data_IF_841803143522
#
_entry.id   IF_841803143522
#
_cell.length_a   1.000
_cell.length_b   1.000
_cell.length_c   1.000
_cell.angle_alpha   90.00
_cell.angle_beta   90.00
_cell.angle_gamma   90.00
#
_symmetry.space_group_name_H-M   'P 1'
#
loop_
_entity.id
_entity.type
_entity.pdbx_description
1 polymer ?
#
# COMPACT_ATOMS: atom_id res chain seq x y z
N UNK A 1 5.10 36.73 50.87
CA UNK A 1 6.57 37.02 50.98
C UNK A 1 7.56 35.85 51.10
N UNK A 2 8.05 34.54 50.61
CA UNK A 2 9.61 33.88 50.93
C UNK A 2 9.50 33.11 49.97
N UNK A 3 9.82 33.17 48.57
CA UNK A 3 10.29 31.88 47.76
C UNK A 3 11.24 30.95 48.55
N UNK A 4 11.03 29.55 48.32
CA UNK A 4 11.90 28.85 48.14
C UNK A 4 12.42 28.17 47.16
N UNK A 5 13.58 27.73 46.56
CA UNK A 5 13.85 27.73 44.91
C UNK A 5 13.68 26.11 44.63
N UNK A 6 13.24 26.20 43.45
CA UNK A 6 13.17 24.67 41.97
C UNK A 6 13.97 23.63 42.60
N UNK A 7 13.90 22.53 43.04
CA UNK A 7 14.60 21.56 43.31
C UNK A 7 15.09 21.12 41.42
N UNK A 8 16.19 20.96 41.21
CA UNK A 8 16.71 20.55 40.09
C UNK A 8 16.37 19.38 40.05
N UNK A 9 16.06 19.10 38.47
CA UNK A 9 16.06 17.50 37.90
C UNK A 9 17.34 16.98 38.06
N UNK A 10 17.22 15.50 38.62
CA UNK A 10 17.84 14.61 39.10
C UNK A 10 18.04 13.92 37.80
N UNK A 11 18.91 14.13 36.36
CA UNK A 11 18.70 13.40 35.34
C UNK A 11 19.66 12.19 35.45
N UNK A 12 19.76 11.60 36.67
CA UNK A 12 20.91 10.22 36.87
C UNK A 12 20.27 9.06 37.49
N UNK A 13 18.86 8.71 38.00
CA UNK A 13 18.35 7.72 37.72
C UNK A 13 16.83 7.14 36.65
N UNK A 14 17.69 6.71 35.71
CA UNK A 14 17.02 5.83 34.98
C UNK A 14 17.87 4.65 34.25
N UNK A 15 17.60 3.35 34.83
CA UNK A 15 18.80 2.48 34.13
C UNK A 15 19.13 2.50 32.87
N UNK A 16 20.27 1.72 32.71
CA UNK A 16 20.98 2.00 31.06
C UNK A 16 20.39 1.33 30.58
N UNK A 17 20.22 1.91 29.68
CA UNK A 17 19.60 1.52 27.53
C UNK A 17 20.56 0.53 27.75
N UNK A 18 20.46 -0.75 27.30
CA UNK A 18 21.78 -1.56 26.86
C UNK A 18 23.00 -1.07 25.55
N UNK A 19 23.82 -0.75 25.79
CA UNK A 19 24.60 -0.49 25.20
C UNK A 19 24.78 -1.09 23.74
N UNK A 20 23.93 -2.42 23.54
CA UNK A 20 23.82 -3.31 22.78
C UNK A 20 23.25 -2.50 21.14
N UNK A 21 21.95 -1.56 22.15
CA UNK A 21 21.21 -1.03 21.02
C UNK A 21 22.01 0.34 20.19
N UNK A 22 22.93 0.59 21.04
CA UNK A 22 23.62 1.92 20.75
C UNK A 22 24.89 0.80 19.77
N UNK A 23 26.00 0.44 20.10
CA UNK A 23 26.68 -0.44 19.12
C UNK A 23 26.13 -0.70 17.59
N UNK A 24 25.05 -1.61 17.61
CA UNK A 24 24.00 -1.87 16.51
C UNK A 24 24.05 -0.59 15.68
N UNK A 25 23.62 0.47 16.11
CA UNK A 25 23.19 1.46 15.57
C UNK A 25 24.67 2.32 14.56
N UNK A 26 25.52 2.20 15.75
CA UNK A 26 26.96 2.92 15.78
C UNK A 26 27.58 1.75 14.53
N UNK A 27 27.21 0.62 14.16
CA UNK A 27 27.65 -0.32 13.29
C UNK A 27 27.45 -0.15 11.80
N UNK A 28 25.99 0.41 11.63
CA UNK A 28 24.97 0.37 10.74
C UNK A 28 25.40 1.94 10.20
N UNK A 29 25.52 3.06 11.41
CA UNK A 29 26.00 4.09 10.63
C UNK A 29 27.72 4.07 10.00
N UNK A 30 28.42 3.79 10.68
CA UNK A 30 29.63 3.25 9.97
C UNK A 30 29.97 2.69 8.81
N UNK A 31 29.05 1.05 8.58
CA UNK A 31 28.84 0.83 7.54
C UNK A 31 28.33 1.48 6.22
N UNK A 32 27.35 2.69 6.69
CA UNK A 32 27.07 3.63 5.41
C UNK A 32 28.14 4.76 5.37
N UNK A 33 28.81 4.86 5.63
CA UNK A 33 30.17 6.31 5.71
C UNK A 33 31.25 5.42 4.80
N UNK A 34 31.71 3.69 5.03
CA UNK A 34 32.51 3.44 4.02
C UNK A 34 32.42 3.07 2.87
N UNK A 35 31.06 4.03 2.12
CA UNK A 35 30.86 3.38 0.72
C UNK A 35 31.85 4.31 -0.37
N UNK A 36 32.79 4.02 -0.82
CA UNK A 36 34.29 4.72 -1.63
C UNK A 36 32.90 5.75 -2.88
N UNK A 37 33.31 7.02 -2.54
CA UNK A 37 32.84 7.89 -3.78
C UNK A 37 33.33 7.71 -4.89
N UNK A 38 32.51 7.20 -6.16
CA UNK A 38 32.99 7.10 -7.65
C UNK A 38 33.38 8.46 -8.04
N UNK A 39 34.52 8.65 -8.39
CA UNK A 39 35.50 9.85 -8.73
C UNK A 39 34.72 9.91 -10.44
N UNK A 40 33.85 11.13 -10.67
CA UNK A 40 33.64 11.61 -11.81
C UNK A 40 34.96 11.66 -12.96
N UNK A 41 34.75 11.18 -14.27
CA UNK A 41 35.57 11.11 -14.84
C UNK A 41 35.47 12.08 -15.55
N UNK A 42 37.43 13.36 -15.51
CA UNK A 42 37.02 14.57 -16.15
C UNK A 42 37.18 14.89 -17.79
N UNK A 43 36.29 15.73 -18.04
CA UNK A 43 35.91 15.64 -19.52
C UNK A 43 37.36 16.56 -20.18
N UNK A 44 38.25 16.03 -20.83
CA UNK A 44 38.97 16.41 -21.86
C UNK A 44 39.29 16.79 -23.22
N UNK A 45 38.85 17.41 -23.72
CA UNK A 45 38.72 17.83 -25.37
C UNK A 45 39.46 17.15 -26.22
N UNK A 46 39.05 17.02 -27.63
CA UNK A 46 39.86 16.55 -28.89
C UNK A 46 38.53 15.91 -29.53
N UNK A 47 38.92 17.30 -30.96
CA UNK A 47 38.54 17.25 -32.21
C UNK A 47 38.29 15.77 -33.37
N UNK A 48 37.52 15.68 -33.86
CA UNK A 48 37.37 15.08 -35.58
C UNK A 48 36.06 14.63 -35.70
N UNK A 49 35.55 15.21 -36.85
CA UNK A 49 33.90 14.68 -37.20
C UNK A 49 35.08 14.44 -38.94
N UNK A 50 34.24 14.37 -39.54
CA UNK A 50 32.94 13.09 -40.23
C UNK A 50 32.86 11.69 -41.41
N UNK A 51 32.18 11.11 -41.50
CA UNK A 51 31.76 10.80 -42.94
C UNK A 51 30.85 9.78 -42.96
N UNK A 52 29.18 9.68 -42.73
CA UNK A 52 29.01 9.61 -44.08
C UNK A 52 28.46 8.44 -44.41
N UNK A 53 26.95 7.56 -44.26
CA UNK A 53 26.80 6.22 -45.08
C UNK A 53 25.21 5.53 -45.08
N UNK A 54 24.82 5.52 -45.28
CA UNK A 54 23.05 5.23 -46.35
C UNK A 54 22.69 4.46 -45.67
N UNK A 55 21.01 4.26 -45.17
CA UNK A 55 20.26 3.23 -44.76
C UNK A 55 19.05 3.51 -44.80
N UNK A 56 18.19 3.36 -45.75
CA UNK A 56 16.78 3.74 -46.27
C UNK A 56 15.62 3.38 -45.10
N UNK A 57 14.94 4.10 -44.80
CA UNK A 57 13.67 3.74 -44.22
C UNK A 57 12.74 3.43 -45.89
N UNK A 58 12.03 1.65 -45.68
CA UNK A 58 10.96 1.31 -46.34
C UNK A 58 10.13 1.26 -45.11
N UNK A 59 8.69 1.29 -45.41
CA UNK A 59 7.66 1.26 -44.18
C UNK A 59 7.12 -0.30 -43.99
N UNK A 60 7.18 -0.45 -42.31
CA UNK A 60 5.88 -1.74 -42.29
C UNK A 60 4.88 -1.29 -41.73
N UNK A 61 3.88 -1.40 -42.54
CA UNK A 61 2.55 -1.70 -42.46
C UNK A 61 2.44 -1.56 -40.90
N UNK A 62 1.15 -0.96 -40.42
CA UNK A 62 0.20 -1.60 -39.69
C UNK A 62 -0.53 -3.24 -39.47
N UNK A 63 -0.18 -3.59 -38.45
CA UNK A 63 -1.37 -4.87 -37.93
C UNK A 63 -0.76 -5.44 -36.79
N UNK A 64 -0.97 -5.47 -35.56
CA UNK A 64 -0.68 -6.44 -34.19
C UNK A 64 -1.65 -6.20 -33.50
N UNK A 65 -2.88 -6.41 -33.43
CA UNK A 65 -3.10 -7.56 -32.64
C UNK A 65 -2.13 -7.30 -31.08
N UNK A 66 -2.96 -6.48 -29.93
CA UNK A 66 -2.46 -6.88 -28.68
C UNK A 66 -2.04 -8.04 -28.47
N UNK A 67 -0.19 -8.59 -28.34
CA UNK A 67 0.41 -9.75 -27.79
C UNK A 67 0.43 -9.71 -26.11
N UNK A 68 -0.81 -10.40 -25.63
CA UNK A 68 -1.20 -10.47 -24.56
C UNK A 68 0.60 -11.38 -24.27
N UNK A 69 1.38 -10.51 -23.41
CA UNK A 69 2.63 -11.13 -23.00
C UNK A 69 2.26 -12.52 -22.11
N UNK A 70 3.26 -13.56 -22.25
CA UNK A 70 3.27 -14.77 -21.49
C UNK A 70 2.82 -14.34 -20.02
N UNK A 71 2.25 -14.87 -19.51
CA UNK A 71 1.75 -15.29 -17.95
C UNK A 71 3.55 -15.51 -17.57
N UNK A 72 3.87 -15.21 -16.43
CA UNK A 72 5.00 -16.13 -15.62
C UNK A 72 4.55 -16.13 -14.23
N UNK A 73 4.92 -17.70 -14.62
CA UNK A 73 5.04 -18.23 -12.36
C UNK A 73 6.18 -18.39 -12.12
N UNK A 74 6.29 -17.80 -10.66
CA UNK A 74 7.47 -17.60 -10.06
C UNK A 74 6.73 -18.24 -8.26
N UNK A 75 7.89 -18.81 -7.74
CA UNK A 75 7.41 -19.84 -6.36
C UNK A 75 8.76 -19.15 -5.38
N UNK A 76 7.92 -18.55 -3.83
CA UNK A 76 9.18 -18.69 -3.08
C UNK A 76 8.15 -18.85 -1.92
N UNK A 77 9.66 -19.15 -0.76
CA UNK A 77 8.84 -18.97 0.54
C UNK A 77 9.09 -17.79 1.15
N UNK A 78 8.56 -17.12 2.00
CA UNK A 78 8.65 -16.09 3.06
C UNK A 78 8.20 -16.60 4.48
N UNK A 79 9.12 -16.00 5.20
CA UNK A 79 8.59 -15.83 6.25
C UNK A 79 8.43 -14.59 7.11
N UNK A 80 7.38 -14.53 8.05
CA UNK A 80 6.73 -13.38 8.16
C UNK A 80 7.04 -13.10 10.05
N UNK A 81 8.07 -12.46 10.89
CA UNK A 81 8.07 -12.33 12.32
C UNK A 81 6.59 -10.89 12.44
N UNK A 82 5.81 -11.40 13.50
CA UNK A 82 5.51 -10.75 13.86
C UNK A 82 5.70 -10.67 15.17
N UNK A 83 6.07 -9.45 15.36
CA UNK A 83 6.83 -8.39 17.01
C UNK A 83 5.49 -7.98 17.78
N UNK A 84 5.54 -8.29 18.91
CA UNK A 84 3.89 -7.86 19.71
C UNK A 84 4.75 -6.64 20.12
N UNK A 85 4.23 -5.39 20.40
CA UNK A 85 4.80 -4.08 20.98
C UNK A 85 3.65 -3.25 21.66
N UNK A 86 4.02 -3.07 22.97
CA UNK A 86 3.05 -2.23 23.66
C UNK A 86 2.67 -0.82 22.51
N UNK A 87 1.46 -0.18 22.60
CA UNK A 87 0.66 0.89 22.44
C UNK A 87 1.61 2.20 23.27
N UNK A 88 2.32 2.78 22.99
CA UNK A 88 3.02 3.88 24.10
C UNK A 88 2.31 5.33 23.06
N UNK A 89 1.22 5.49 23.54
CA UNK A 89 0.01 6.80 23.05
C UNK A 89 -0.09 7.93 24.54
N UNK A 90 -0.05 8.77 24.17
CA UNK A 90 0.16 9.71 25.61
C UNK A 90 -1.43 9.67 26.79
N UNK A 91 -1.04 9.47 28.14
CA UNK A 91 -2.13 10.13 29.12
C UNK A 91 -2.78 11.49 28.17
N UNK A 92 -3.52 11.71 27.86
CA UNK A 92 -3.98 13.22 27.57
C UNK A 92 -5.33 13.33 27.98
N UNK A 93 -5.28 13.99 29.38
CA UNK A 93 -6.53 14.54 30.28
C UNK A 93 -7.34 15.16 29.31
N UNK A 94 -8.52 14.64 29.74
CA UNK A 94 -9.88 16.13 29.54
C UNK A 94 -9.53 17.21 29.41
N UNK A 95 -8.96 17.95 28.58
CA UNK A 95 -9.07 19.26 28.91
C UNK A 95 -9.31 19.96 27.31
N UNK A 96 -9.98 21.14 27.20
CA UNK A 96 -9.72 22.03 25.97
C UNK A 96 -10.21 21.37 23.92
N UNK A 97 -11.26 22.08 24.32
CA UNK A 97 -11.15 22.33 22.49
C UNK A 97 -10.39 23.85 22.05
N UNK A 98 -10.50 23.46 20.94
CA UNK A 98 -9.65 24.83 19.93
C UNK A 98 -7.56 24.96 20.54
N UNK A 99 -7.41 24.07 19.65
CA UNK A 99 -6.54 24.96 18.86
C UNK A 99 -5.05 23.71 17.85
N UNK A 100 -4.82 23.92 16.97
CA UNK A 100 -4.05 23.74 15.96
C UNK A 100 -3.19 22.45 15.94
N UNK A 101 -3.88 22.08 14.37
CA UNK A 101 -3.40 20.88 13.68
C UNK A 101 -1.49 21.32 13.32
N UNK A 102 -0.71 20.51 14.56
CA UNK A 102 1.33 20.45 14.47
C UNK A 102 1.08 19.30 16.08
N UNK A 103 1.06 18.44 15.78
CA UNK A 103 2.14 17.19 16.68
C UNK A 103 1.83 15.52 16.35
N UNK A 104 0.88 15.15 15.16
CA UNK A 104 1.13 13.54 14.86
C UNK A 104 2.46 13.78 14.79
N UNK A 105 3.04 12.97 15.96
CA UNK A 105 4.79 12.47 15.80
C UNK A 105 5.72 12.08 14.51
N UNK A 106 6.56 12.53 13.74
CA UNK A 106 7.19 12.16 12.11
C UNK A 106 7.19 10.76 12.70
N UNK A 107 6.58 9.93 11.90
CA UNK A 107 6.72 8.41 11.79
C UNK A 107 7.32 8.59 10.06
N UNK A 108 7.68 9.22 9.86
CA UNK A 108 8.05 9.12 8.29
C UNK A 108 9.19 8.17 8.11
N UNK A 109 10.15 7.66 8.66
CA UNK A 109 11.34 7.00 8.47
C UNK A 109 11.90 5.60 8.33
N UNK A 110 10.22 5.04 7.47
CA UNK A 110 10.20 3.49 6.98
C UNK A 110 10.54 4.02 5.44
N UNK A 111 10.98 4.61 5.03
CA UNK A 111 10.90 4.58 3.64
C UNK A 111 12.28 4.88 2.94
N UNK A 112 13.14 4.63 3.36
CA UNK A 112 14.48 4.83 2.88
C UNK A 112 14.98 3.63 2.48
N UNK A 113 14.94 3.03 0.99
CA UNK A 113 14.90 1.89 0.71
C UNK A 113 15.98 1.93 -0.78
N UNK A 114 17.22 1.30 -0.76
CA UNK A 114 18.07 0.88 -1.96
C UNK A 114 17.35 0.65 -2.96
N UNK A 115 17.53 0.90 -3.98
CA UNK A 115 16.81 0.51 -5.37
C UNK A 115 17.48 -0.92 -6.39
N UNK A 116 17.98 -1.22 -4.80
CA UNK A 116 18.97 -3.09 -6.40
C UNK A 116 17.67 -4.07 -6.31
N UNK A 117 18.06 -4.48 -7.59
CA UNK A 117 17.26 -5.36 -8.11
C UNK A 117 17.40 -6.77 -7.90
N UNK A 118 18.23 -7.03 -7.11
CA UNK A 118 18.81 -8.46 -6.79
C UNK A 118 17.36 -8.86 -6.33
N UNK A 119 17.21 -10.03 -7.67
CA UNK A 119 16.48 -11.03 -7.02
C UNK A 119 16.64 -12.10 -6.83
N UNK A 120 15.67 -12.98 -5.78
CA UNK A 120 16.13 -13.80 -4.95
C UNK A 120 16.40 -14.87 -5.73
N UNK A 121 17.46 -16.26 -5.70
CA UNK A 121 17.53 -17.29 -6.41
C UNK A 121 16.46 -17.91 -6.17
N UNK A 122 15.84 -18.95 -6.71
CA UNK A 122 14.69 -19.92 -6.56
C UNK A 122 15.94 -21.21 -6.04
N UNK A 123 14.39 -20.92 -4.73
CA UNK A 123 14.26 -21.41 -3.26
C UNK A 123 14.82 -20.93 -2.61
N UNK A 124 15.20 -19.15 -2.36
CA UNK A 124 15.56 -18.79 -1.73
C UNK A 124 14.49 -18.59 -0.16
N UNK A 125 14.72 -18.47 0.68
CA UNK A 125 13.67 -17.52 1.64
C UNK A 125 13.52 -16.88 2.28
N UNK A 126 12.49 -15.42 2.21
CA UNK A 126 13.01 -14.20 2.64
C UNK A 126 12.16 -14.31 4.08
N UNK A 127 12.67 -13.39 4.94
CA UNK A 127 12.48 -12.98 5.85
C UNK A 127 12.12 -11.32 6.28
N UNK A 128 10.65 -11.43 6.91
CA UNK A 128 10.75 -9.92 7.08
C UNK A 128 9.73 -10.07 8.51
N UNK A 129 9.97 -8.76 9.11
CA UNK A 129 9.78 -8.31 10.21
C UNK A 129 8.49 -7.23 10.36
N UNK A 130 7.22 -7.80 11.01
CA UNK A 130 6.56 -6.98 10.81
C UNK A 130 6.05 -6.49 12.88
N UNK A 131 5.36 -5.13 12.93
CA UNK A 131 5.17 -4.96 14.54
C UNK A 131 3.46 -4.97 14.33
N UNK A 132 2.79 -5.77 15.73
CA UNK A 132 1.56 -5.39 15.96
C UNK A 132 1.49 -4.48 17.22
N UNK A 133 0.61 -3.32 17.00
CA UNK A 133 0.64 -2.42 18.19
C UNK A 133 -0.27 -3.28 19.47
N UNK A 134 -0.31 -3.08 20.61
CA UNK A 134 -1.08 -3.37 21.69
C UNK A 134 -1.46 -2.48 22.51
N UNK A 135 -2.76 -2.24 22.86
CA UNK A 135 -2.98 -1.08 24.21
C UNK A 135 -2.84 -1.11 25.19
N UNK A 136 -3.22 -3.06 25.59
CA UNK A 136 -3.43 -3.55 26.75
C UNK A 136 -3.32 -4.85 26.09
N UNK A 137 -2.40 -5.26 28.05
CA UNK A 137 -2.40 -6.25 28.51
C UNK A 137 -0.89 -7.03 28.69
N UNK A 138 -0.37 -8.21 28.84
CA UNK A 138 0.77 -8.88 28.91
C UNK A 138 1.06 -9.16 27.15
N UNK A 139 2.00 -8.29 26.84
CA UNK A 139 2.24 -9.15 25.40
C UNK A 139 2.43 -10.20 24.94
N UNK A 140 1.34 -10.65 24.02
CA UNK A 140 1.37 -11.30 23.16
C UNK A 140 2.64 -11.75 22.61
N UNK A 141 3.11 -13.55 22.64
CA UNK A 141 4.38 -13.94 22.40
C UNK A 141 4.38 -13.58 20.90
N UNK A 142 5.61 -13.59 20.54
CA UNK A 142 6.03 -13.21 19.15
C UNK A 142 5.36 -14.34 18.22
N UNK A 143 5.68 -14.26 17.08
CA UNK A 143 4.48 -15.29 15.96
C UNK A 143 5.55 -15.36 15.03
N UNK A 144 5.70 -16.62 14.21
CA UNK A 144 6.60 -17.03 13.26
C UNK A 144 5.57 -17.47 12.01
N UNK A 145 5.31 -16.66 10.83
CA UNK A 145 4.09 -17.45 9.59
C UNK A 145 5.28 -17.59 8.71
N UNK A 146 4.93 -18.94 8.09
CA UNK A 146 5.66 -19.32 6.85
C UNK A 146 4.93 -19.90 5.92
N UNK A 147 5.27 -18.93 4.80
CA UNK A 147 4.07 -18.83 3.53
C UNK A 147 4.60 -19.27 2.30
N UNK A 148 4.47 -20.34 1.50
CA UNK A 148 5.02 -20.64 0.50
C UNK A 148 4.29 -20.13 -0.89
N UNK A 149 4.44 -19.60 -1.58
CA UNK A 149 3.57 -18.41 -2.32
C UNK A 149 4.13 -18.79 -3.73
N UNK A 150 3.21 -18.92 -4.32
CA UNK A 150 2.84 -19.12 -5.65
C UNK A 150 2.51 -17.63 -6.66
N UNK A 151 3.41 -17.48 -6.91
CA UNK A 151 2.97 -16.14 -7.97
C UNK A 151 2.70 -16.20 -9.30
N UNK A 152 1.47 -15.56 -9.52
CA UNK A 152 1.42 -15.57 -11.44
C UNK A 152 1.34 -14.27 -11.48
N UNK A 153 2.51 -13.66 -12.45
CA UNK A 153 1.87 -12.35 -12.77
C UNK A 153 1.42 -11.82 -14.26
N UNK A 154 1.05 -10.82 -14.56
CA UNK A 154 0.02 -10.55 -15.73
C UNK A 154 -1.00 -11.18 -15.97
N UNK A 155 -1.60 -11.53 -15.48
CA UNK A 155 -2.79 -12.22 -15.20
C UNK A 155 -4.00 -11.23 -15.81
N UNK A 156 -5.26 -11.72 -16.51
CA UNK A 156 -5.89 -10.85 -17.38
C UNK A 156 -6.87 -10.35 -15.98
N UNK A 157 -7.70 -9.26 -16.34
CA UNK A 157 -8.66 -8.54 -15.26
C UNK A 157 -9.69 -9.73 -14.40
N UNK A 158 -10.01 -10.05 -15.54
CA UNK A 158 -11.58 -11.18 -14.96
C UNK A 158 -10.76 -12.39 -14.16
N UNK A 159 -9.14 -12.91 -14.15
CA UNK A 159 -8.87 -13.28 -13.16
C UNK A 159 -9.21 -13.09 -11.56
N UNK A 160 -8.71 -11.50 -11.78
CA UNK A 160 -9.32 -10.50 -10.13
C UNK A 160 -10.71 -10.34 -9.90
N UNK A 161 -11.07 -9.70 -10.30
CA UNK A 161 -12.63 -9.71 -10.67
C UNK A 161 -13.07 -9.74 -11.94
N UNK A 162 -14.30 -10.34 -10.93
CA UNK A 162 -14.99 -11.27 -12.21
C UNK A 162 -16.40 -10.20 -12.98
N UNK A 163 -15.86 -10.65 -14.24
CA UNK A 163 -16.69 -9.65 -15.55
C UNK A 163 -18.11 -9.04 -14.92
N UNK A 164 -18.95 -10.24 -14.58
CA UNK A 164 -20.14 -9.39 -14.31
C UNK A 164 -20.11 -8.30 -13.34
N UNK A 165 -19.00 -7.78 -12.73
CA UNK A 165 -19.01 -6.60 -11.48
C UNK A 165 -18.03 -5.19 -12.90
N UNK A 166 -17.30 -5.82 -13.76
CA UNK A 166 -16.88 -5.22 -14.54
C UNK A 166 -17.79 -3.95 -15.21
N UNK A 167 -17.44 -2.70 -15.36
CA UNK A 167 -18.49 -1.70 -16.01
C UNK A 167 -17.96 -1.45 -17.77
N UNK A 168 -19.29 -1.85 -17.97
CA UNK A 168 -19.02 -1.73 -19.47
C UNK A 168 -18.60 -0.25 -19.86
N UNK A 169 -18.22 0.13 -21.70
CA UNK A 169 -18.24 1.67 -21.63
C UNK A 169 -19.50 2.58 -21.35
N UNK A 170 -20.26 2.04 -21.67
CA UNK A 170 -21.68 2.77 -21.57
C UNK A 170 -21.86 3.34 -20.06
N UNK A 171 -21.35 2.65 -19.28
CA UNK A 171 -21.97 2.70 -18.19
C UNK A 171 -21.64 4.14 -17.04
N UNK A 172 -22.93 4.57 -17.06
CA UNK A 172 -22.63 6.49 -16.26
C UNK A 172 -21.83 6.42 -15.41
N UNK A 173 -21.66 5.61 -14.47
CA UNK A 173 -21.00 5.73 -13.41
C UNK A 173 -19.54 5.73 -13.71
N UNK A 174 -19.40 4.77 -14.29
CA UNK A 174 -17.89 5.05 -15.08
C UNK A 174 -17.48 5.84 -16.30
N UNK A 175 -17.85 6.24 -16.43
CA UNK A 175 -17.65 7.48 -17.45
C UNK A 175 -17.54 8.70 -16.67
N UNK A 176 -18.58 8.55 -15.70
CA UNK A 176 -18.47 10.22 -14.83
C UNK A 176 -17.41 10.10 -14.08
N UNK A 177 -16.66 8.98 -13.65
CA UNK A 177 -15.50 8.69 -13.32
C UNK A 177 -14.26 9.06 -13.69
N UNK A 178 -14.22 8.55 -14.97
CA UNK A 178 -13.57 8.56 -15.68
C UNK A 178 -13.29 10.54 -16.22
N UNK A 179 -14.29 11.05 -16.54
CA UNK A 179 -14.07 12.31 -16.64
C UNK A 179 -14.00 12.99 -15.70
N UNK A 180 -14.02 13.00 -14.32
CA UNK A 180 -13.58 13.44 -13.38
C UNK A 180 -11.79 13.47 -12.93
N UNK A 181 -11.38 12.84 -13.71
CA UNK A 181 -10.25 12.49 -13.38
C UNK A 181 -9.10 12.90 -14.61
N UNK A 182 -9.54 13.23 -15.45
CA UNK A 182 -8.82 13.54 -16.74
C UNK A 182 -9.47 15.10 -16.59
N UNK A 183 -8.06 15.76 -17.07
CA UNK A 183 -8.23 16.92 -17.93
C UNK A 183 -7.35 17.19 -18.69
N UNK A 184 -7.44 17.40 -20.07
CA UNK A 184 -6.37 17.33 -21.17
C UNK A 184 -5.98 18.99 -21.19
N UNK A 185 -6.80 19.71 -21.15
CA UNK A 185 -6.09 21.39 -20.92
C UNK A 185 -5.20 21.71 -19.83
N UNK A 186 -5.22 21.00 -19.09
CA UNK A 186 -4.21 21.31 -17.81
C UNK A 186 -3.21 20.46 -17.88
N UNK A 187 -3.46 18.98 -18.61
CA UNK A 187 -2.22 17.99 -18.68
C UNK A 187 -1.80 18.10 -19.48
N UNK A 188 -2.23 18.88 -20.65
CA UNK A 188 -1.28 18.81 -21.95
C UNK A 188 -0.83 20.52 -22.28
N UNK A 189 -0.87 21.00 -21.12
CA UNK A 189 0.30 22.47 -21.21
C UNK A 189 1.63 22.03 -21.39
N UNK A 190 2.13 22.58 -22.13
CA UNK A 190 3.52 22.14 -22.11
C UNK A 190 4.57 23.23 -20.85
N UNK A 191 3.94 24.50 -20.86
CA UNK A 191 4.76 25.08 -19.59
C UNK A 191 3.42 26.41 -18.98
N UNK A 192 3.79 25.35 -17.59
CA UNK A 192 2.88 26.36 -16.50
C UNK A 192 3.98 27.04 -15.69
N UNK A 193 4.43 28.58 -15.90
CA UNK A 193 5.42 28.89 -15.00
C UNK A 193 4.28 29.28 -13.38
N UNK A 194 2.89 29.41 -13.86
CA UNK A 194 2.98 29.68 -12.54
C UNK A 194 1.48 28.93 -12.45
N UNK A 195 1.53 28.11 -10.90
CA UNK A 195 0.49 27.45 -10.27
C UNK A 195 -0.80 28.03 -10.11
N UNK A 196 -0.40 29.38 -9.88
CA UNK A 196 -2.38 29.97 -9.53
C UNK A 196 -2.70 30.00 -11.15
N UNK A 197 -2.12 29.58 -12.36
CA UNK A 197 -2.88 29.83 -13.72
C UNK A 197 -3.15 28.62 -13.88
N UNK A 198 -2.70 27.11 -13.21
CA UNK A 198 -3.08 25.86 -13.29
C UNK A 198 -4.68 26.00 -12.65
N UNK A 199 -4.29 26.46 -11.32
CA UNK A 199 -6.24 26.43 -10.71
C UNK A 199 -7.14 27.20 -11.59
N UNK A 200 -6.88 28.22 -12.40
CA UNK A 200 -8.03 28.84 -13.31
C UNK A 200 -8.56 28.25 -14.65
N UNK A 201 -7.16 27.18 -15.03
CA UNK A 201 -8.14 26.86 -15.98
C UNK A 201 -8.11 25.25 -16.14
N UNK A 202 -8.36 24.55 -14.65
CA UNK A 202 -8.67 23.53 -14.35
C UNK A 202 -10.86 23.72 -14.18
N UNK A 203 -11.36 22.53 -15.12
CA UNK A 203 -12.54 22.70 -15.25
C UNK A 203 -13.12 22.98 -13.57
N UNK A 204 -14.00 23.94 -13.29
CA UNK A 204 -14.55 24.10 -11.82
C UNK A 204 -15.00 22.70 -11.38
N UNK A 205 -15.41 21.81 -12.00
CA UNK A 205 -16.43 20.55 -12.12
C UNK A 205 -15.16 20.00 -11.29
N UNK A 206 -13.90 19.55 -11.81
CA UNK A 206 -12.40 19.05 -11.23
C UNK A 206 -11.76 19.85 -10.68
N UNK A 207 -11.98 21.24 -10.30
CA UNK A 207 -11.02 21.98 -9.38
C UNK A 207 -10.54 21.04 -8.12
N UNK A 208 -11.34 19.88 -7.27
CA UNK A 208 -11.21 19.03 -6.44
C UNK A 208 -9.54 17.88 -6.88
N UNK A 209 -9.75 17.88 -8.04
CA UNK A 209 -8.21 17.10 -8.44
C UNK A 209 -6.99 18.08 -8.89
N UNK A 210 -7.04 19.38 -9.00
CA UNK A 210 -6.07 19.93 -9.13
C UNK A 210 -4.42 19.90 -8.76
N UNK A 211 -4.46 19.12 -7.53
CA UNK A 211 -3.21 18.19 -7.33
C UNK A 211 -3.00 17.38 -7.96
N UNK A 212 -4.14 16.48 -8.46
CA UNK A 212 -3.11 15.39 -9.26
C UNK A 212 -3.17 15.99 -10.54
N UNK A 213 -3.67 16.85 -11.10
CA UNK A 213 -3.60 17.64 -12.69
C UNK A 213 -1.74 17.89 -12.35
N UNK A 214 -1.33 18.47 -10.73
CA UNK A 214 -0.30 19.55 -11.24
C UNK A 214 0.89 17.97 -11.11
N UNK A 215 0.69 17.44 -10.17
CA UNK A 215 1.21 16.10 -10.21
C UNK A 215 1.86 15.63 -10.99
N UNK A 216 0.86 15.04 -12.00
CA UNK A 216 0.83 13.93 -13.45
C UNK A 216 1.75 15.49 -14.27
N UNK A 217 1.43 16.46 -14.20
CA UNK A 217 2.25 17.47 -15.28
C UNK A 217 3.55 17.31 -14.74
N UNK A 218 4.21 17.60 -13.25
CA UNK A 218 5.31 17.80 -13.14
C UNK A 218 6.07 16.15 -12.93
N UNK A 219 5.25 14.90 -13.32
CA UNK A 219 5.64 13.53 -12.74
C UNK A 219 6.80 13.75 -12.00
N UNK A 220 5.72 13.91 -10.29
CA UNK A 220 6.07 14.02 -9.50
C UNK A 220 6.53 12.62 -9.04
N UNK A 221 5.84 11.24 -9.12
CA UNK A 221 5.70 9.91 -8.41
C UNK A 221 6.54 9.29 -9.44
N UNK A 222 7.51 9.79 -10.13
CA UNK A 222 8.28 8.58 -11.42
C UNK A 222 9.62 8.58 -10.81
N UNK A 223 10.33 9.12 -9.60
CA UNK A 223 11.44 8.54 -8.66
C UNK A 223 11.33 8.05 -7.56
N UNK A 224 10.23 8.69 -6.93
CA UNK A 224 9.51 8.84 -5.32
C UNK A 224 8.78 8.23 -4.94
N UNK A 225 8.56 6.74 -3.90
CA UNK A 225 6.98 6.39 -3.44
C UNK A 225 6.31 7.19 -2.18
N UNK A 226 6.05 8.77 -3.05
CA UNK A 226 4.87 9.14 -1.62
C UNK A 226 3.85 8.47 -1.77
N UNK A 227 3.14 7.24 -1.69
CA UNK A 227 1.94 6.95 -1.77
C UNK A 227 0.73 7.10 -1.29
N UNK A 228 0.61 7.90 -0.15
CA UNK A 228 -0.51 7.97 0.56
C UNK A 228 -0.74 8.77 0.17
N UNK A 229 -0.33 10.01 -0.84
CA UNK A 229 -1.02 11.28 -1.95
C UNK A 229 -1.31 10.68 -2.88
N UNK A 230 -0.90 9.41 -3.16
CA UNK A 230 -1.80 8.61 -4.20
C UNK A 230 -3.41 8.16 -4.04
N UNK A 231 -3.14 7.58 -3.03
CA UNK A 231 -4.20 7.10 -2.40
C UNK A 231 -5.25 8.06 -2.02
N UNK A 232 -4.61 8.74 -1.56
CA UNK A 232 -5.62 10.08 -1.34
C UNK A 232 -6.48 10.58 -1.97
N UNK A 233 -5.74 10.79 -3.62
CA UNK A 233 -6.42 11.04 -4.58
C UNK A 233 -7.39 9.69 -5.52
N UNK A 234 -7.00 9.02 -5.31
CA UNK A 234 -7.90 7.17 -5.41
C UNK A 234 -9.39 7.15 -4.35
N UNK A 235 -9.14 7.71 -3.02
CA UNK A 235 -10.30 7.89 -2.29
C UNK A 235 -11.23 9.41 -2.46
N UNK A 236 -10.95 10.61 -2.42
CA UNK A 236 -11.51 11.46 -3.08
C UNK A 236 -12.30 10.96 -4.27
N UNK A 237 -11.97 10.36 -5.18
CA UNK A 237 -12.38 9.72 -6.52
C UNK A 237 -13.88 9.27 -6.07
N UNK A 238 -13.41 8.05 -5.15
CA UNK A 238 -14.53 7.42 -5.12
C UNK A 238 -15.75 7.49 -4.22
N UNK A 239 -15.28 8.67 -3.11
CA UNK A 239 -15.59 8.96 -2.11
C UNK A 239 -17.27 9.56 -2.61
N UNK A 240 -17.55 9.57 -4.36
CA UNK A 240 -18.52 10.57 -4.49
C UNK A 240 -19.57 9.33 -5.04
N UNK A 241 -19.47 7.83 -4.94
CA UNK A 241 -20.84 7.03 -5.09
C UNK A 241 -21.71 7.30 -4.38
N UNK A 242 -23.04 7.14 -5.21
CA UNK A 242 -24.38 7.25 -4.19
C UNK A 242 -25.33 6.20 -3.68
N UNK A 243 -24.20 4.94 -3.42
CA UNK A 243 -23.97 3.91 -2.58
C UNK A 243 -23.52 3.94 -1.17
N UNK A 244 -22.48 4.86 -1.34
CA UNK A 244 -21.45 4.81 -0.31
C UNK A 244 -22.01 5.31 1.52
N UNK A 245 -21.71 4.18 2.20
CA UNK A 245 -22.58 3.57 3.60
C UNK A 245 -22.13 2.58 3.54
N UNK A 246 -21.58 1.61 2.00
CA UNK A 246 -21.35 0.41 2.93
C UNK A 246 -19.58 -0.52 2.51
N UNK A 247 -19.26 0.80 1.53
CA UNK A 247 -17.71 0.60 1.46
C UNK A 247 -16.62 1.74 1.44
N UNK A 248 -15.85 2.21 2.17
CA UNK A 248 -15.18 2.95 2.71
C UNK A 248 -13.52 3.03 2.33
N UNK A 249 -12.94 4.22 1.53
CA UNK A 249 -11.30 4.49 1.91
C UNK A 249 -11.10 4.55 3.37
N UNK A 250 -9.82 3.90 4.06
CA UNK A 250 -9.48 4.42 5.31
C UNK A 250 -8.04 4.45 5.77
N UNK A 251 -7.49 5.43 6.17
CA UNK A 251 -6.43 5.99 6.68
C UNK A 251 -5.88 5.65 7.87
N UNK A 252 -4.76 5.26 8.38
CA UNK A 252 -4.01 5.02 9.80
C UNK A 252 -4.56 4.28 10.55
N UNK A 253 -4.95 2.62 10.13
CA UNK A 253 -5.96 1.63 10.37
C UNK A 253 -4.98 0.49 10.91
N UNK A 254 -5.68 0.17 12.01
CA UNK A 254 -5.20 -1.35 12.86
C UNK A 254 -5.78 -2.47 12.19
N UNK A 255 -5.29 -3.41 11.51
CA UNK A 255 -5.35 -4.45 10.98
C UNK A 255 -5.83 -5.97 12.07
N UNK A 256 -6.54 -6.30 12.91
CA UNK A 256 -6.65 -7.30 14.03
C UNK A 256 -6.37 -8.64 13.64
N UNK A 257 -5.86 -8.96 14.49
CA UNK A 257 -4.94 -10.38 13.98
C UNK A 257 -6.06 -11.56 14.55
N UNK A 258 -7.01 -10.93 15.05
CA UNK A 258 -7.46 -12.41 15.93
C UNK A 258 -9.14 -11.44 16.09
N UNK A 259 -10.25 -12.34 16.03
CA UNK A 259 -11.68 -11.81 15.95
C UNK A 259 -11.58 -11.17 17.67
N UNK A 260 -10.65 -11.17 18.48
CA UNK A 260 -10.82 -10.59 19.71
C UNK A 260 -10.53 -9.20 20.08
N UNK A 261 -9.26 -8.95 19.07
CA UNK A 261 -8.77 -7.75 18.60
C UNK A 261 -9.99 -6.94 17.68
N UNK A 262 -11.09 -7.17 17.10
CA UNK A 262 -11.60 -5.90 16.89
C UNK A 262 -11.97 -5.18 17.49
N UNK A 263 -11.99 -3.68 16.99
CA UNK A 263 -12.83 -2.73 17.72
C UNK A 263 -11.70 -2.18 18.96
N UNK A 264 -10.76 -2.69 19.05
CA UNK A 264 -9.93 -2.16 20.00
C UNK A 264 -8.64 -1.45 19.41
N UNK A 265 -8.58 -1.26 18.43
CA UNK A 265 -7.28 0.17 17.65
C UNK A 265 -6.08 -1.48 18.03
N UNK A 266 -5.90 -2.18 18.00
CA UNK A 266 -5.05 -3.00 18.20
C UNK A 266 -4.96 -3.77 16.85
N UNK A 267 -3.35 -3.90 15.98
CA UNK A 267 -3.13 -4.68 14.65
C UNK A 267 -2.01 -3.84 14.14
N UNK A 268 -1.78 -4.82 12.83
CA UNK A 268 -1.11 -4.36 11.98
C UNK A 268 -1.14 -3.38 11.45
N UNK A 269 -0.23 -2.16 11.88
CA UNK A 269 -0.72 -0.63 11.22
C UNK A 269 -0.67 -1.08 9.60
N UNK A 270 -1.40 -0.35 8.96
CA UNK A 270 -1.26 0.31 7.28
C UNK A 270 -2.06 1.38 6.79
N UNK A 271 -0.96 2.36 6.03
CA UNK A 271 -1.83 3.70 5.79
C UNK A 271 -3.07 3.82 5.17
N UNK A 272 -3.35 2.84 4.21
CA UNK A 272 -4.70 2.46 3.74
C UNK A 272 -5.37 1.42 3.31
N UNK A 273 -6.57 1.28 3.94
CA UNK A 273 -7.13 -0.16 2.89
C UNK A 273 -9.09 0.49 2.84
N UNK A 274 -9.45 -0.27 1.99
CA UNK A 274 -11.06 -0.61 2.01
C UNK A 274 -12.04 -1.39 2.52
N UNK A 275 -12.76 -1.02 3.13
CA UNK A 275 -13.37 -1.97 4.25
C UNK A 275 -14.68 -1.40 4.35
N UNK A 276 -15.75 -1.99 4.88
CA UNK A 276 -17.36 -1.94 5.12
C UNK A 276 -17.46 -1.16 6.33
N UNK A 277 -18.22 -0.37 6.05
CA UNK A 277 -18.24 0.70 7.48
C UNK A 277 -18.05 0.96 8.41
N UNK A 278 -18.26 1.87 9.19
CA UNK A 278 -17.85 1.85 10.90
C UNK A 278 -19.24 1.73 11.96
N UNK A 279 -18.89 0.85 12.83
CA UNK A 279 -19.60 0.58 13.62
C UNK A 279 -19.57 0.85 14.67
N UNK A 280 -20.47 1.98 15.56
CA UNK A 280 -20.44 2.21 16.80
C UNK A 280 -20.53 1.25 18.20
N UNK A 281 -19.48 1.00 18.50
CA UNK A 281 -19.29 0.06 19.57
C UNK A 281 -19.37 0.91 21.01
N UNK A 282 -19.38 0.03 22.18
CA UNK A 282 -18.78 0.62 23.79
C UNK A 282 -17.70 1.11 23.44
N UNK A 283 -16.75 2.36 23.48
CA UNK A 283 -15.76 2.16 23.86
C UNK A 283 -14.88 3.29 22.27
N UNK A 284 -16.00 3.34 21.39
CA UNK A 284 -15.46 4.09 20.11
C UNK A 284 -16.34 3.49 18.94
N UNK A 285 -15.72 3.71 17.24
CA UNK A 285 -15.97 2.91 16.04
C UNK A 285 -15.14 2.00 15.75
N UNK A 286 -15.85 1.14 15.93
CA UNK A 286 -15.22 -0.24 15.40
C UNK A 286 -14.76 -0.56 13.58
N UNK A 287 -14.27 -1.13 13.10
CA UNK A 287 -13.79 -1.11 11.88
C UNK A 287 -13.71 -2.93 11.99
N UNK A 288 -14.04 -3.58 11.02
CA UNK A 288 -13.61 -5.11 10.69
C UNK A 288 -12.91 -5.15 9.31
N UNK A 289 -12.87 -6.55 9.01
CA UNK A 289 -12.44 -6.83 7.84
C UNK A 289 -11.66 -6.28 7.10
N UNK A 290 -10.69 -5.65 6.33
CA UNK A 290 -10.67 -4.97 5.79
C UNK A 290 -10.72 -5.73 4.05
N UNK A 291 -11.43 -5.36 2.87
CA UNK A 291 -11.86 -6.17 1.73
C UNK A 291 -10.31 -5.83 0.80
N UNK A 292 -9.43 -5.27 0.92
CA UNK A 292 -8.71 -5.09 0.33
C UNK A 292 -7.41 -3.98 1.01
N UNK A 293 -6.03 -4.41 1.20
CA UNK A 293 -5.00 -3.15 1.97
C UNK A 293 -4.43 -2.34 0.85
N UNK A 294 -4.11 -1.28 0.56
CA UNK A 294 -3.41 -0.54 0.09
C UNK A 294 -2.11 0.20 0.27
N UNK A 295 -1.09 -0.21 -0.41
CA UNK A 295 0.22 -0.41 0.06
C UNK A 295 1.57 -0.02 -1.04
N UNK A 296 2.20 0.01 -0.65
CA UNK A 296 3.46 0.49 -1.06
C UNK A 296 4.48 -0.40 -1.69
N UNK A 297 4.92 -0.44 -2.87
CA UNK A 297 5.92 -1.42 -3.38
C UNK A 297 7.70 -1.33 -3.04
N UNK A 298 8.35 -0.42 -1.63
CA UNK A 298 9.57 -0.10 -2.31
C UNK A 298 10.48 -0.92 -2.80
N UNK A 299 10.32 -2.32 -2.33
CA UNK A 299 11.30 -3.67 -3.29
C UNK A 299 10.81 -4.03 -4.73
N UNK A 300 11.91 -4.50 -5.31
CA UNK A 300 11.25 -5.07 -6.39
C UNK A 300 11.38 -6.63 -6.12
N UNK A 301 10.67 -7.41 -7.56
CA UNK A 301 11.02 -8.61 -7.06
C UNK A 301 9.78 -9.06 -6.15
N UNK A 302 10.85 -10.81 -5.64
CA UNK A 302 10.09 -11.33 -4.45
C UNK A 302 10.12 -10.99 -3.26
N UNK A 303 11.14 -9.89 -3.00
CA UNK A 303 11.33 -9.66 -1.77
C UNK A 303 10.54 -8.48 -1.77
N UNK A 304 10.27 -7.73 -2.56
CA UNK A 304 9.02 -6.51 -2.87
C UNK A 304 7.52 -7.43 -2.71
N UNK A 305 6.86 -8.02 -3.22
CA UNK A 305 5.71 -9.00 -2.84
C UNK A 305 6.10 -9.77 -1.46
N UNK A 306 7.03 -9.95 -1.23
CA UNK A 306 7.06 -10.80 0.69
C UNK A 306 6.84 -9.83 1.61
N UNK A 307 7.25 -8.89 1.15
CA UNK A 307 7.14 -7.48 2.28
C UNK A 307 6.24 -6.56 2.27
N UNK A 308 5.89 -6.08 0.98
CA UNK A 308 4.41 -5.15 0.93
C UNK A 308 3.19 -6.13 1.21
N UNK A 309 3.26 -6.86 0.11
CA UNK A 309 1.97 -7.49 -0.61
C UNK A 309 1.40 -8.86 0.31
N UNK A 310 2.34 -9.99 0.73
CA UNK A 310 1.86 -10.87 1.24
C UNK A 310 1.33 -11.09 2.81
N UNK A 311 1.47 -10.24 3.38
CA UNK A 311 1.16 -9.67 5.04
C UNK A 311 -0.41 -9.66 4.95
N UNK A 312 -0.67 -8.37 3.81
CA UNK A 312 -1.91 -8.18 4.08
C UNK A 312 -2.99 -9.21 3.42
N UNK A 313 -2.74 -10.28 2.19
CA UNK A 313 -3.09 -10.91 1.73
C UNK A 313 -3.37 -12.43 2.82
N UNK A 314 -2.45 -13.13 3.26
CA UNK A 314 -2.28 -13.66 4.97
C UNK A 314 -3.35 -12.99 5.72
N UNK A 315 -3.47 -12.50 6.76
CA UNK A 315 -4.62 -11.39 7.18
C UNK A 315 -5.34 -11.74 7.18
N UNK A 316 -5.96 -11.00 5.72
CA UNK A 316 -7.04 -10.78 5.30
C UNK A 316 -7.59 -12.13 5.27
N UNK A 317 -7.15 -13.40 4.91
CA UNK A 317 -7.67 -14.77 4.30
C UNK A 317 -7.69 -14.93 6.17
N UNK A 318 -6.88 -14.85 7.03
CA UNK A 318 -7.21 -15.41 8.45
C UNK A 318 -8.12 -14.74 8.89
N UNK A 319 -8.26 -13.40 8.73
CA UNK A 319 -9.65 -12.65 9.50
C UNK A 319 -10.98 -13.41 8.83
N UNK A 320 -11.24 -13.26 7.14
CA UNK A 320 -12.39 -14.05 6.94
C UNK A 320 -12.32 -15.76 6.95
N UNK A 321 -11.23 -16.34 7.50
CA UNK A 321 -11.58 -17.32 8.07
C UNK A 321 -12.32 -17.47 9.71
N UNK A 322 -11.77 -16.86 10.63
CA UNK A 322 -12.26 -16.37 11.51
C UNK A 322 -13.48 -16.30 11.66
N UNK A 323 -14.10 -15.50 10.90
CA UNK A 323 -15.28 -14.90 11.15
C UNK A 323 -16.44 -16.15 10.12
N UNK A 324 -16.34 -16.32 8.94
CA UNK A 324 -17.05 -17.81 8.53
C UNK A 324 -16.04 -19.02 7.90
N UNK A 325 -15.91 -19.55 8.58
CA UNK A 325 -14.56 -20.94 8.56
C UNK A 325 -14.91 -21.64 7.62
N UNK A 326 -16.27 -21.71 6.54
CA UNK A 326 -17.09 -22.81 5.99
C UNK A 326 -16.45 -23.03 4.47
N UNK A 327 -15.94 -21.62 4.12
CA UNK A 327 -15.64 -21.34 3.03
C UNK A 327 -14.85 -22.19 2.16
N UNK A 328 -14.62 -22.76 1.02
CA UNK A 328 -14.23 -23.56 0.65
C UNK A 328 -12.33 -22.97 0.29
N UNK A 329 -12.51 -21.44 -0.12
CA UNK A 329 -11.23 -20.78 -0.39
C UNK A 329 -11.41 -19.03 0.22
N UNK A 330 -10.78 -18.42 0.76
CA UNK A 330 -10.63 -17.12 1.33
C UNK A 330 -9.60 -16.30 0.04
N UNK A 331 -10.69 -15.91 -0.74
CA UNK A 331 -9.78 -14.99 -1.58
C UNK A 331 -9.26 -13.39 -0.42
N UNK A 332 -8.65 -12.51 -1.13
CA UNK A 332 -7.58 -11.70 -0.02
C UNK A 332 -7.14 -10.63 -1.19
N UNK A 333 -7.21 -8.99 -0.74
CA UNK A 333 -7.13 -8.31 -2.38
C UNK A 333 -5.95 -7.13 -1.39
N UNK A 334 -4.99 -7.21 -2.38
CA UNK A 334 -4.07 -6.08 -2.07
C UNK A 334 -3.92 -4.64 -3.22
N UNK A 335 -3.79 -3.64 -3.24
CA UNK A 335 -3.74 -2.70 -4.08
C UNK A 335 -2.53 -2.09 -3.76
N UNK A 336 -1.79 -2.51 -4.98
CA UNK A 336 0.36 -2.43 -4.77
C UNK A 336 0.36 -1.20 -5.75
N UNK A 337 1.45 -0.06 -4.84
CA UNK A 337 1.63 1.26 -5.15
C UNK A 337 2.97 1.31 -5.96
N UNK A 338 3.72 1.88 -6.36
CA UNK A 338 4.77 2.14 -6.91
C UNK A 338 5.40 3.01 -7.92
N UNK A 339 5.18 4.09 -7.63
CA UNK A 339 5.25 5.49 -8.43
C UNK A 339 4.24 5.69 -8.83
N UNK A 340 3.47 5.84 -9.76
CA UNK A 340 2.72 6.06 -10.94
C UNK A 340 2.30 4.63 -11.27
N UNK A 341 3.01 3.53 -10.81
CA UNK A 341 2.50 2.64 -11.49
C UNK A 341 1.23 1.47 -9.90
N UNK A 342 0.53 1.22 -10.32
CA UNK A 342 -0.15 0.07 -9.69
C UNK A 342 -0.73 -1.28 -10.02
N UNK A 343 -0.95 -2.01 -9.36
CA UNK A 343 -0.93 -3.20 -9.37
C UNK A 343 -2.25 -3.82 -8.63
N UNK A 344 -3.29 -4.43 -9.50
CA UNK A 344 -4.29 -5.56 -8.23
C UNK A 344 -3.73 -6.33 -8.24
N UNK A 345 -3.36 -6.88 -6.92
CA UNK A 345 -3.09 -8.29 -6.55
C UNK A 345 -4.87 -9.16 -6.05
N UNK A 346 -4.82 -10.12 -6.32
CA UNK A 346 -5.39 -11.25 -5.52
C UNK A 346 -4.72 -12.65 -4.76
N UNK A 347 -4.60 -12.62 -3.18
CA UNK A 347 -4.33 -13.64 -2.76
C UNK A 347 -5.45 -14.55 -2.91
N UNK A 348 -5.45 -15.96 -3.09
CA UNK A 348 -6.08 -17.39 -2.84
C UNK A 348 -5.62 -17.85 -1.81
N UNK A 349 -6.55 -18.31 -0.85
CA UNK A 349 -6.12 -19.86 0.53
C UNK A 349 -6.90 -20.47 0.05
N UNK A 350 -7.25 -22.01 0.48
CA UNK A 350 -7.74 -22.67 0.92
C UNK A 350 -8.39 -22.68 2.37
N UNK A 351 -9.40 -23.59 2.21
CA UNK A 351 -9.92 -23.86 3.73
C UNK A 351 -8.79 -24.41 4.77
N UNK A 352 -8.06 -25.27 3.94
CA UNK A 352 -7.25 -26.04 4.65
C UNK A 352 -5.58 -25.27 5.15
N UNK A 353 -5.27 -24.18 3.75
CA UNK A 353 -4.20 -23.69 3.96
C UNK A 353 -4.40 -22.16 5.20
N UNK A 354 -5.60 -21.75 5.47
CA UNK A 354 -6.03 -21.12 6.41
C UNK A 354 -5.98 -21.68 7.40
N UNK A 355 -6.37 -22.79 7.99
CA UNK A 355 -6.46 -23.31 9.27
C UNK A 355 -5.25 -24.11 9.64
N UNK A 356 -4.12 -24.02 8.82
CA UNK A 356 -2.93 -24.15 9.29
C UNK A 356 -1.94 -22.99 9.58
N UNK A 357 -2.23 -22.00 9.66
CA UNK A 357 -1.96 -20.86 9.89
C UNK A 357 -2.22 -20.40 11.08
N UNK A 358 -3.43 -21.29 11.75
CA UNK A 358 -4.28 -21.31 13.25
C UNK A 358 -3.18 -22.35 13.98
N UNK A 359 -2.58 -23.10 13.23
CA UNK A 359 -2.03 -23.90 14.01
C UNK A 359 -0.68 -23.65 14.78
N UNK A 360 -0.97 -23.56 16.06
CA UNK A 360 0.65 -23.36 17.15
C UNK A 360 1.34 -23.80 16.49
N UNK A 361 1.70 -24.96 16.09
CA UNK A 361 2.47 -26.00 16.02
C UNK A 361 3.39 -25.29 14.16
N UNK A 362 2.45 -25.36 13.43
CA UNK A 362 3.02 -25.33 12.48
C UNK A 362 2.92 -23.84 11.37
N UNK A 363 1.80 -23.11 11.95
CA UNK A 363 2.20 -21.67 11.40
C UNK A 363 2.30 -21.25 9.86
N UNK A 364 2.62 -22.41 9.03
CA UNK A 364 2.62 -22.19 7.61
C UNK A 364 1.53 -22.97 6.36
N UNK A 365 1.86 -22.68 5.31
CA UNK A 365 0.70 -22.76 4.78
C UNK A 365 0.98 -21.51 2.98
N UNK A 366 0.35 -22.54 2.67
CA UNK A 366 0.35 -22.28 0.90
C UNK A 366 -1.10 -20.77 0.22
N UNK A 367 -0.15 -19.80 -0.42
CA UNK A 367 -1.11 -18.79 -0.98
C UNK A 367 -0.41 -18.60 -2.38
N UNK A 368 -1.83 -18.63 -3.16
CA UNK A 368 -1.61 -18.33 -4.95
C UNK A 368 -1.66 -17.00 -4.85
N UNK A 369 -0.55 -16.12 -5.72
CA UNK A 369 -1.00 -14.65 -5.54
C UNK A 369 -1.05 -14.49 -7.07
N UNK A 370 -1.94 -13.88 -7.33
CA UNK A 370 -2.82 -13.29 -8.66
C UNK A 370 -2.33 -11.78 -9.02
N UNK A 371 -1.26 -11.45 -10.25
CA UNK A 371 -0.97 -10.01 -9.99
C UNK A 371 -1.28 -9.15 -11.67
N UNK A 372 -1.95 -8.47 -11.84
CA UNK A 372 -2.21 -7.56 -12.94
C UNK A 372 -0.96 -7.02 -13.22
N UNK A 373 -0.98 -6.42 -14.88
CA UNK A 373 0.09 -5.88 -15.25
C UNK A 373 0.12 -4.93 -14.57
N UNK A 374 0.78 -3.73 -14.78
CA UNK A 374 0.94 -2.49 -13.85
C UNK A 374 0.01 -1.44 -14.62
N UNK A 375 -0.96 -0.85 -13.63
CA UNK A 375 -1.33 0.48 -14.89
C UNK A 375 -0.55 1.84 -14.55
N UNK A 376 0.06 2.09 -15.18
CA UNK A 376 0.62 3.67 -15.18
C UNK A 376 -0.16 4.57 -15.15
N UNK A 377 -0.43 5.62 -14.09
CA UNK A 377 -1.62 6.35 -13.67
C UNK A 377 -0.68 7.45 -14.43
N UNK A 378 0.33 7.90 -14.67
CA UNK A 378 0.54 9.19 -15.57
C UNK A 378 -0.61 9.10 -16.77
N UNK A 379 -0.20 8.05 -17.19
CA UNK A 379 -1.25 8.31 -19.08
C UNK A 379 -2.79 8.19 -18.68
N UNK A 380 -3.65 8.74 -19.54
CA UNK A 380 -5.03 8.79 -19.54
C UNK A 380 -5.80 7.41 -19.91
N UNK A 381 -5.32 6.75 -20.61
CA UNK A 381 -5.72 5.65 -21.27
C UNK A 381 -5.51 4.58 -20.29
N UNK A 382 -4.33 4.64 -19.14
CA UNK A 382 -4.33 3.64 -17.85
C UNK A 382 -5.22 4.17 -16.74
N UNK A 383 -5.33 5.67 -16.80
CA UNK A 383 -5.94 5.67 -15.60
C UNK A 383 -7.70 5.24 -15.78
N UNK A 384 -8.03 5.65 -17.28
CA UNK A 384 -9.05 5.06 -17.69
C UNK A 384 -9.44 3.36 -16.97
N UNK A 385 -8.41 2.68 -17.36
CA UNK A 385 -8.29 1.07 -17.18
C UNK A 385 -8.43 1.20 -15.78
N UNK A 386 -7.79 1.64 -15.46
CA UNK A 386 -7.48 1.74 -13.80
C UNK A 386 -8.98 2.00 -13.02
N UNK A 387 -9.95 2.84 -12.54
CA UNK A 387 -11.18 3.46 -12.78
C UNK A 387 -11.72 2.17 -13.03
N UNK A 388 -11.92 1.55 -14.56
CA UNK A 388 -12.93 0.54 -14.59
C UNK A 388 -12.53 -0.85 -13.72
N UNK A 389 -11.63 -1.06 -13.67
CA UNK A 389 -10.75 -2.53 -12.58
C UNK A 389 -11.23 -1.96 -11.10
N UNK A 390 -10.99 -0.89 -10.58
CA UNK A 390 -11.05 -0.46 -9.07
C UNK A 390 -12.44 -0.56 -8.55
N UNK A 391 -13.35 0.01 -9.99
CA UNK A 391 -15.12 0.21 -9.76
C UNK A 391 -15.43 -1.15 -9.79
N UNK A 392 -14.96 -1.73 -10.43
CA UNK A 392 -15.43 -3.48 -10.79
C UNK A 392 -15.24 -4.07 -9.36
N UNK A 393 -13.96 -3.93 -9.03
CA UNK A 393 -13.52 -4.38 -7.49
C UNK A 393 -14.21 -3.55 -6.32
N UNK A 394 -14.93 -2.62 -6.52
CA UNK A 394 -15.59 -2.21 -5.31
C UNK A 394 -16.99 -2.75 -5.33
N UNK A 395 -17.23 -2.63 -6.46
CA UNK A 395 -19.06 -3.98 -6.70
C UNK A 395 -18.56 -4.83 -6.49
N UNK A 396 -17.85 -5.40 -6.32
CA UNK A 396 -17.85 -6.93 -5.94
C UNK A 396 -17.70 -7.10 -4.55
N UNK A 397 -16.71 -6.34 -4.15
CA UNK A 397 -16.65 -5.96 -2.28
C UNK A 397 -18.23 -5.62 -1.68
N UNK A 398 -19.61 -5.08 -2.34
CA UNK A 398 -20.68 -5.20 -1.72
C UNK A 398 -20.80 -6.48 -1.14
N UNK A 399 -21.06 -7.50 -2.51
CA UNK A 399 -21.21 -8.75 -2.21
C UNK A 399 -20.98 -10.07 -0.77
N UNK A 400 -19.64 -9.37 -0.75
CA UNK A 400 -19.03 -10.39 0.11
C UNK A 400 -18.98 -10.00 1.98
N UNK A 401 -19.61 -11.08 2.15
CA UNK A 401 -20.73 -11.14 3.58
C UNK A 401 -19.50 -10.86 4.55
N UNK A 402 -18.74 -11.87 4.57
CA UNK A 402 -17.11 -11.86 5.39
C UNK A 402 -17.06 -10.66 6.22
N UNK A 403 -16.98 -9.24 5.30
CA UNK A 403 -17.31 -7.93 6.18
C UNK A 403 -18.23 -7.66 6.68
N UNK A 404 -19.15 -7.89 7.07
CA UNK A 404 -20.36 -7.30 7.67
C UNK A 404 -20.82 -8.40 8.73
N UNK A 405 -19.59 -7.52 9.70
CA UNK A 405 -19.34 -8.33 11.52
C UNK A 405 -19.89 -7.71 12.54
N UNK A 406 -21.29 -6.66 11.92
CA UNK A 406 -22.20 -5.88 12.78
C UNK A 406 -22.61 -6.59 13.76
N UNK A 407 -23.02 -8.01 13.34
CA UNK A 407 -23.58 -8.82 14.42
C UNK A 407 -22.82 -9.21 15.27
N UNK A 408 -21.86 -9.87 15.40
CA UNK A 408 -20.87 -10.25 16.26
C UNK A 408 -20.10 -9.42 16.90
N UNK A 409 -20.34 -8.26 16.33
CA UNK A 409 -20.02 -6.70 18.16
C UNK A 409 -20.97 -6.29 19.09
N UNK A 410 -22.25 -6.68 18.55
CA UNK A 410 -23.63 -6.48 19.42
C UNK A 410 -23.36 -7.51 20.42
#
# INVERSE_FOLDING_TARGET
MSEAPHSRYNLRKRNPVDNDVFEELEKFLSEQRNIPRVRKPRTGGGAGKPRRGKGGRKPRKGKGKASQEPSTTESFTTKIHVKFIADIQEESDQQSEEASAESAANISDWYRSSHSEADLKPGESHSNRHFYYQRTGAPRSDCLFAANVEVVNKVPVDTIVDPKYMPSDDDTEFQRLVDLWQDPVVEDKVELSDWSELEKLVDPKKARFAPLFRDVHDDRYRKETEPDILFDYIASLFEQLPSQGEIDFRQNCYFPLAREDLGTHQGLYFSYYIGKGTFNVPGGQAIGVPLAVCTCKPKLGRAGIARSEIPGLLFQANMAFEFESNHEQYPAYVISVRGWKICFVKGIMTRQEVARLQDKKKLSGRIKVQRTGAYDLYYRNERKEFIRVMLGLLRSFKDRREADFSTELL
#
